data_IF_425899789545
#
_entry.id   IF_425899789545
#
_cell.length_a   1.000
_cell.length_b   1.000
_cell.length_c   1.000
_cell.angle_alpha   90.00
_cell.angle_beta   90.00
_cell.angle_gamma   90.00
#
_symmetry.space_group_name_H-M   'P 1'
#
loop_
_entity.id
_entity.type
_entity.pdbx_description
1 polymer ?
#
# COMPACT_ATOMS: atom_id res chain seq x y z
N UNK A 1 -60.78 22.88 1.57
CA UNK A 1 -59.66 23.26 3.06
C UNK A 1 -59.18 21.92 2.51
N UNK A 2 -57.63 22.01 2.53
CA UNK A 2 -56.37 20.87 1.62
C UNK A 2 -56.26 20.85 2.70
N UNK A 3 -56.43 19.77 3.38
CA UNK A 3 -55.21 19.66 5.29
C UNK A 3 -53.86 19.54 3.99
N UNK A 4 -52.90 20.00 3.72
CA UNK A 4 -51.80 19.94 3.47
C UNK A 4 -50.90 19.37 4.98
N UNK A 5 -51.09 17.86 5.18
CA UNK A 5 -50.27 17.49 6.13
C UNK A 5 -49.02 18.04 6.35
N UNK A 6 -48.49 18.61 6.90
CA UNK A 6 -47.15 19.52 6.85
C UNK A 6 -46.75 18.40 8.20
N UNK A 7 -45.84 17.70 7.42
CA UNK A 7 -45.20 16.62 7.83
C UNK A 7 -44.40 17.70 9.21
N UNK A 8 -43.91 16.80 10.52
CA UNK A 8 -43.17 17.70 11.94
C UNK A 8 -41.92 17.42 10.85
N UNK A 9 -41.34 19.11 11.28
CA UNK A 9 -40.12 19.61 10.57
C UNK A 9 -39.16 18.14 11.59
N UNK A 10 -39.15 17.82 12.54
CA UNK A 10 -38.21 16.92 13.42
C UNK A 10 -38.31 15.79 12.66
N UNK A 11 -38.94 15.12 12.81
CA UNK A 11 -39.39 13.82 12.28
C UNK A 11 -38.80 13.38 10.43
N UNK A 12 -38.73 14.76 9.92
CA UNK A 12 -38.43 14.75 8.67
C UNK A 12 -36.65 15.36 8.82
N UNK A 13 -36.53 15.84 9.69
CA UNK A 13 -34.87 15.90 9.96
C UNK A 13 -34.34 14.28 10.31
N UNK A 14 -34.91 13.89 11.16
CA UNK A 14 -34.43 12.63 11.60
C UNK A 14 -34.77 11.34 10.75
N UNK A 15 -35.61 11.45 9.93
CA UNK A 15 -35.95 10.03 8.52
C UNK A 15 -34.88 10.65 7.55
N UNK A 16 -34.30 11.81 7.44
CA UNK A 16 -33.21 12.20 6.39
C UNK A 16 -32.31 11.85 6.48
N UNK A 17 -31.85 12.05 8.41
CA UNK A 17 -30.38 11.16 8.90
C UNK A 17 -30.45 9.81 8.80
N UNK A 18 -31.30 9.20 9.11
CA UNK A 18 -31.42 8.10 9.15
C UNK A 18 -31.48 7.18 7.37
N UNK A 19 -31.86 7.94 6.07
CA UNK A 19 -31.24 7.85 5.02
C UNK A 19 -29.90 8.42 4.29
N UNK A 20 -29.38 9.14 5.60
CA UNK A 20 -27.32 9.23 5.00
C UNK A 20 -27.88 10.60 4.37
N UNK A 21 -28.58 11.19 4.91
CA UNK A 21 -29.16 12.72 3.74
C UNK A 21 -28.61 13.70 4.43
N UNK A 22 -27.46 13.60 5.05
CA UNK A 22 -26.95 14.67 6.37
C UNK A 22 -26.77 16.35 5.76
N UNK A 23 -26.75 16.73 4.85
CA UNK A 23 -26.79 17.91 4.20
C UNK A 23 -27.98 18.58 4.77
N UNK A 24 -28.89 17.84 4.10
CA UNK A 24 -30.56 18.32 4.63
C UNK A 24 -31.05 18.31 5.84
N UNK A 25 -30.68 17.61 6.47
CA UNK A 25 -30.85 17.24 8.00
C UNK A 25 -30.03 18.29 8.76
N UNK A 26 -29.25 19.24 8.42
CA UNK A 26 -28.31 19.93 8.74
C UNK A 26 -29.36 21.07 8.92
N UNK A 27 -29.74 21.62 7.25
CA UNK A 27 -30.49 22.15 7.27
C UNK A 27 -32.12 22.62 7.79
N UNK A 28 -32.51 21.68 8.12
CA UNK A 28 -33.72 21.78 8.46
C UNK A 28 -33.53 21.86 9.96
N UNK A 29 -32.43 21.16 10.26
CA UNK A 29 -32.11 21.84 11.74
C UNK A 29 -31.36 22.76 12.38
N UNK A 30 -31.26 23.62 11.22
CA UNK A 30 -30.97 25.26 11.25
C UNK A 30 -32.17 25.86 11.41
N UNK A 31 -32.75 25.78 10.46
CA UNK A 31 -34.12 26.04 10.09
C UNK A 31 -35.11 25.95 12.08
N UNK A 32 -35.44 25.11 12.08
CA UNK A 32 -35.79 24.35 13.63
C UNK A 32 -35.26 25.12 14.66
N UNK A 33 -34.16 25.28 14.54
CA UNK A 33 -32.92 26.21 16.10
C UNK A 33 -33.39 27.73 15.79
N UNK A 34 -33.43 28.34 14.81
CA UNK A 34 -33.74 29.39 14.40
C UNK A 34 -35.31 29.89 14.88
N UNK A 35 -36.05 29.37 14.89
CA UNK A 35 -37.22 29.08 15.36
C UNK A 35 -37.35 28.99 16.81
N UNK A 36 -37.01 27.72 17.27
CA UNK A 36 -36.71 27.51 18.81
C UNK A 36 -35.40 27.24 19.03
N UNK A 37 -34.77 28.24 20.01
CA UNK A 37 -33.22 28.35 20.05
C UNK A 37 -33.23 27.15 21.50
N UNK A 38 -33.89 26.76 22.22
CA UNK A 38 -34.27 25.87 23.36
C UNK A 38 -34.41 24.54 23.20
N UNK A 39 -34.22 23.90 21.64
CA UNK A 39 -34.59 22.41 21.24
C UNK A 39 -33.19 22.01 21.39
N UNK A 40 -32.96 20.79 22.14
CA UNK A 40 -32.16 19.73 22.34
C UNK A 40 -31.97 18.98 21.51
N UNK A 41 -32.75 18.61 21.01
CA UNK A 41 -33.10 17.29 20.10
C UNK A 41 -32.81 18.11 18.45
N UNK A 42 -33.16 18.73 17.99
CA UNK A 42 -32.58 19.73 16.83
C UNK A 42 -31.22 19.88 16.90
N UNK A 43 -30.71 20.40 17.99
CA UNK A 43 -29.57 20.45 18.21
C UNK A 43 -28.40 19.46 18.17
N UNK A 44 -28.50 18.06 18.87
CA UNK A 44 -27.91 16.85 18.94
C UNK A 44 -27.74 16.17 17.51
N UNK A 45 -29.28 16.40 16.78
CA UNK A 45 -29.33 15.58 15.66
C UNK A 45 -28.65 16.07 14.15
N UNK A 46 -28.31 17.58 14.50
CA UNK A 46 -27.55 18.58 13.61
C UNK A 46 -26.08 18.36 14.05
N UNK A 47 -25.85 18.11 15.17
CA UNK A 47 -24.12 18.02 15.42
C UNK A 47 -23.96 16.41 15.28
N UNK A 48 -24.67 15.61 15.16
CA UNK A 48 -24.58 13.82 14.66
C UNK A 48 -24.47 14.24 13.24
N UNK A 49 -25.50 15.30 12.53
CA UNK A 49 -25.61 15.01 11.26
C UNK A 49 -23.92 15.69 10.69
N UNK A 50 -23.44 16.91 10.98
CA UNK A 50 -22.33 17.13 10.80
C UNK A 50 -21.02 16.11 11.28
N UNK A 51 -21.13 15.32 11.96
CA UNK A 51 -20.20 14.39 12.72
C UNK A 51 -20.10 12.94 11.68
N UNK A 52 -20.84 12.88 11.32
CA UNK A 52 -21.22 11.71 10.52
C UNK A 52 -20.92 12.29 8.51
N UNK A 53 -21.02 13.19 8.44
CA UNK A 53 -20.75 13.84 7.17
C UNK A 53 -19.16 13.58 6.94
N UNK A 54 -17.96 13.89 8.03
CA UNK A 54 -16.84 14.01 8.10
C UNK A 54 -16.18 13.00 8.62
N UNK A 55 -17.24 11.74 9.45
CA UNK A 55 -17.09 10.46 9.76
C UNK A 55 -16.07 9.36 8.97
N UNK A 56 -14.89 9.40 9.67
CA UNK A 56 -13.76 8.40 8.86
C UNK A 56 -13.43 7.29 10.48
N UNK A 57 -13.54 6.01 10.21
CA UNK A 57 -13.02 4.71 11.19
C UNK A 57 -11.77 4.79 11.35
N UNK A 58 -11.79 5.15 12.79
CA UNK A 58 -10.14 5.11 13.61
C UNK A 58 -9.34 4.20 13.56
N UNK A 59 -9.84 2.57 13.22
CA UNK A 59 -8.99 1.62 12.91
C UNK A 59 -8.37 1.67 11.46
N UNK A 60 -9.23 2.52 10.00
CA UNK A 60 -8.47 2.46 9.25
C UNK A 60 -7.53 3.80 9.16
N UNK A 61 -7.46 5.13 9.96
CA UNK A 61 -6.88 6.01 10.06
C UNK A 61 -5.35 5.87 10.91
N UNK A 62 -4.60 4.99 10.69
CA UNK A 62 -3.52 4.92 11.22
C UNK A 62 -2.38 5.71 10.16
N UNK A 63 -2.15 7.06 10.48
CA UNK A 63 -0.85 8.32 10.09
C UNK A 63 0.14 8.33 10.94
N UNK A 64 0.85 7.20 11.15
CA UNK A 64 2.43 7.72 11.65
C UNK A 64 2.95 9.06 11.46
N UNK A 65 3.64 9.98 11.65
CA UNK A 65 3.91 11.40 11.70
C UNK A 65 5.52 10.81 11.81
N UNK A 66 6.13 11.78 11.46
CA UNK A 66 8.21 11.73 10.99
C UNK A 66 8.33 11.51 12.16
N UNK A 67 7.77 12.17 13.21
CA UNK A 67 8.34 12.56 14.74
C UNK A 67 7.85 11.35 15.42
N UNK A 68 6.33 10.73 15.19
CA UNK A 68 6.14 9.23 15.86
C UNK A 68 7.00 8.19 15.40
N UNK A 69 7.56 8.03 13.89
CA UNK A 69 8.40 7.37 13.29
C UNK A 69 10.00 6.88 14.44
N UNK A 70 10.13 8.31 14.45
CA UNK A 70 11.76 8.76 14.75
C UNK A 70 12.25 9.11 16.24
N UNK A 71 11.11 9.83 16.89
CA UNK A 71 11.72 10.29 18.20
C UNK A 71 10.67 9.91 19.37
N UNK A 72 9.73 8.69 18.61
CA UNK A 72 8.87 8.15 19.70
C UNK A 72 9.48 6.25 19.66
N UNK A 73 10.53 6.63 20.66
CA UNK A 73 10.66 5.25 21.00
C UNK A 73 10.24 4.38 21.83
N UNK A 74 9.08 3.68 21.38
CA UNK A 74 7.76 2.94 22.56
C UNK A 74 8.61 1.39 22.18
N UNK A 75 9.58 0.79 21.41
CA UNK A 75 9.83 -0.29 21.33
C UNK A 75 10.71 -0.36 22.23
N UNK A 76 10.07 -1.91 23.09
CA UNK A 76 11.34 -2.60 24.58
C UNK A 76 12.52 -2.65 23.80
N UNK A 77 12.91 -3.88 23.20
CA UNK A 77 13.67 -4.20 22.34
C UNK A 77 14.16 -3.74 21.24
N UNK A 78 15.67 -2.85 20.97
CA UNK A 78 16.21 -2.32 19.80
C UNK A 78 16.73 -3.30 19.11
N UNK A 79 17.18 -4.52 19.37
CA UNK A 79 17.66 -5.44 18.10
C UNK A 79 16.62 -6.76 18.70
N UNK A 80 15.69 -6.76 18.22
CA UNK A 80 14.79 -7.98 17.82
C UNK A 80 15.34 -9.02 16.91
N UNK A 81 14.83 -10.26 17.66
CA UNK A 81 15.18 -11.48 16.56
C UNK A 81 14.52 -11.20 15.60
N UNK A 82 15.23 -10.97 14.20
CA UNK A 82 14.08 -11.45 13.38
C UNK A 82 12.98 -12.35 13.16
N UNK A 83 11.98 -11.91 12.43
CA UNK A 83 10.86 -12.46 12.53
C UNK A 83 9.65 -12.00 13.68
N UNK A 84 10.35 -11.53 14.61
CA UNK A 84 9.72 -11.37 16.20
C UNK A 84 9.16 -10.14 16.05
N UNK A 85 9.74 -8.64 14.89
CA UNK A 85 9.30 -7.35 15.14
C UNK A 85 9.05 -6.83 13.72
N UNK A 86 8.09 -6.03 13.14
CA UNK A 86 7.93 -5.34 12.33
C UNK A 86 8.66 -4.53 11.54
N UNK A 87 9.60 -3.62 12.40
CA UNK A 87 11.14 -3.68 11.83
C UNK A 87 12.05 -4.29 11.34
N UNK A 88 12.39 -5.69 11.74
CA UNK A 88 13.33 -6.84 11.34
C UNK A 88 12.09 -7.55 10.72
N UNK A 89 11.71 -7.59 9.08
CA UNK A 89 10.82 -8.67 9.18
C UNK A 89 11.74 -10.05 8.54
N UNK A 90 11.07 -10.94 9.33
CA UNK A 90 11.87 -12.37 9.18
C UNK A 90 12.57 -12.91 7.37
N UNK A 91 13.86 -12.64 7.16
CA UNK A 91 14.65 -13.19 5.73
C UNK A 91 13.62 -14.82 5.61
N UNK A 92 12.51 -14.60 4.98
CA UNK A 92 12.06 -15.42 4.41
C UNK A 92 12.59 -16.20 3.16
N UNK A 93 13.13 -17.28 3.62
CA UNK A 93 14.27 -17.93 2.73
C UNK A 93 13.32 -19.18 1.88
N UNK A 94 13.39 -18.62 0.67
CA UNK A 94 12.82 -19.59 -0.15
C UNK A 94 11.33 -19.55 -0.90
N UNK A 95 10.58 -18.54 -0.40
CA UNK A 95 9.38 -19.09 -0.92
C UNK A 95 8.20 -17.34 -1.05
N UNK A 96 9.01 -16.45 -1.08
CA UNK A 96 8.20 -14.87 -1.23
C UNK A 96 9.21 -15.02 -2.88
N UNK A 97 8.01 -13.91 -3.96
CA UNK A 97 8.74 -13.82 -5.26
C UNK A 97 10.03 -12.62 -4.57
N UNK A 98 10.99 -12.62 -4.93
CA UNK A 98 12.45 -12.10 -4.95
C UNK A 98 12.36 -10.78 -5.85
N UNK A 99 13.14 -10.00 -5.29
CA UNK A 99 12.76 -7.85 -5.76
C UNK A 99 12.95 -8.71 -7.58
N UNK A 100 13.88 -9.59 -7.87
CA UNK A 100 13.63 -9.30 -9.66
C UNK A 100 12.48 -9.87 -10.38
N UNK A 101 11.28 -10.29 -9.44
CA UNK A 101 10.48 -10.52 -9.80
C UNK A 101 8.86 -9.75 -9.44
N UNK A 102 8.96 -9.71 -7.79
CA UNK A 102 7.72 -8.58 -7.34
C UNK A 102 8.80 -7.58 -7.28
N UNK A 103 8.15 -5.75 -7.59
CA UNK A 103 8.61 -4.66 -7.79
C UNK A 103 8.79 -4.27 -5.91
N UNK A 104 9.73 -3.88 -5.58
CA UNK A 104 9.81 -3.29 -4.44
C UNK A 104 9.13 -1.88 -4.22
N UNK A 105 8.70 -1.36 -2.72
CA UNK A 105 8.77 -0.25 -2.66
C UNK A 105 9.96 0.56 -1.61
N UNK A 106 10.00 1.60 -1.65
CA UNK A 106 10.99 2.37 -1.29
C UNK A 106 11.42 1.80 0.32
N UNK A 107 10.74 1.31 0.96
CA UNK A 107 10.54 0.50 2.46
C UNK A 107 11.36 -0.73 2.47
N UNK A 108 12.21 -1.39 0.77
CA UNK A 108 12.67 -2.65 0.90
C UNK A 108 11.26 -3.41 1.28
N UNK A 109 10.43 -3.36 0.89
CA UNK A 109 8.88 -3.80 1.48
C UNK A 109 8.66 -4.26 -0.20
N UNK A 110 7.92 -5.43 -0.69
CA UNK A 110 7.52 -5.86 -2.04
C UNK A 110 6.24 -5.24 -2.39
N UNK A 111 5.73 -4.57 -2.97
CA UNK A 111 4.61 -3.78 -3.52
C UNK A 111 3.02 -4.67 -3.15
N UNK A 112 2.53 -4.08 -2.18
CA UNK A 112 1.10 -5.44 -1.86
C UNK A 112 0.21 -4.99 -2.84
N UNK A 113 -1.22 -6.51 -3.02
CA UNK A 113 -1.66 -5.93 -3.46
C UNK A 113 -3.50 -4.78 -3.56
N UNK A 114 -3.48 -4.73 -1.79
CA UNK A 114 -4.09 -3.87 -1.45
C UNK A 114 -3.55 -2.52 -0.71
N UNK A 115 -3.71 -1.20 -1.54
CA UNK A 115 -3.08 0.29 -0.08
C UNK A 115 -4.23 0.35 0.57
N UNK A 116 -3.69 0.50 1.97
CA UNK A 116 -4.26 1.20 2.89
C UNK A 116 -4.04 2.60 3.21
N UNK A 117 -4.79 3.44 4.00
CA UNK A 117 -4.22 4.47 4.90
C UNK A 117 -2.96 4.06 5.81
N UNK A 118 -3.12 2.97 6.03
CA UNK A 118 -1.97 2.73 6.98
C UNK A 118 -0.77 1.82 6.43
N UNK A 119 -1.13 1.37 5.49
CA UNK A 119 0.24 0.68 4.65
C UNK A 119 1.32 1.50 4.62
N UNK A 120 2.54 1.23 6.03
CA UNK A 120 4.17 1.56 6.10
C UNK A 120 4.69 1.37 4.94
N UNK A 121 4.96 2.30 4.10
CA UNK A 121 5.77 2.53 3.32
C UNK A 121 7.20 2.20 3.68
N UNK A 122 7.50 1.99 4.85
CA UNK A 122 8.59 1.60 5.38
C UNK A 122 8.91 3.11 6.33
N UNK A 123 10.06 2.78 7.12
CA UNK A 123 10.29 4.11 8.14
C UNK A 123 11.82 4.44 7.44
N UNK A 124 11.85 5.60 7.28
CA UNK A 124 13.02 6.68 7.07
C UNK A 124 14.26 6.53 8.14
N UNK A 125 15.51 6.25 7.57
CA UNK A 125 16.42 6.01 8.49
C UNK A 125 16.78 7.42 9.40
N UNK A 126 17.00 8.31 8.36
CA UNK A 126 17.47 9.88 9.08
C UNK A 126 16.51 10.85 8.85
N UNK A 127 16.31 11.55 9.74
CA UNK A 127 15.14 12.84 9.88
C UNK A 127 15.03 14.01 8.26
N UNK A 128 16.39 13.86 7.91
CA UNK A 128 16.86 14.31 6.30
C UNK A 128 16.36 13.59 5.59
N UNK A 129 16.55 12.35 5.62
CA UNK A 129 15.70 11.56 4.01
C UNK A 129 14.05 11.96 4.38
N UNK A 130 13.43 12.11 5.41
CA UNK A 130 11.79 11.91 6.06
C UNK A 130 11.45 13.11 5.58
N UNK A 131 12.19 14.16 6.04
CA UNK A 131 11.88 15.69 5.33
C UNK A 131 11.88 15.85 4.00
N UNK A 132 13.09 15.34 3.30
CA UNK A 132 13.19 15.32 1.54
C UNK A 132 12.25 14.45 1.26
N UNK A 133 11.20 13.61 1.61
CA UNK A 133 9.53 13.09 1.15
C UNK A 133 8.85 14.06 1.55
N UNK A 134 8.06 14.51 0.92
CA UNK A 134 6.84 15.39 1.50
C UNK A 134 5.53 14.45 2.09
N UNK A 135 4.67 14.62 2.88
CA UNK A 135 3.57 14.05 3.32
C UNK A 135 2.79 15.05 3.75
N UNK A 136 1.66 14.81 3.93
CA UNK A 136 0.72 15.88 4.56
C UNK A 136 0.21 15.56 5.94
N UNK A 137 -0.23 16.46 7.14
CA UNK A 137 -0.54 16.48 8.46
C UNK A 137 -1.83 15.99 8.46
N UNK A 138 -2.09 15.14 10.28
CA UNK A 138 -3.07 14.49 10.13
C UNK A 138 -4.58 15.76 10.61
N UNK A 139 -5.58 15.71 10.07
CA UNK A 139 -6.99 15.66 11.08
C UNK A 139 -7.05 14.56 11.80
N UNK A 140 -7.87 15.60 12.82
CA UNK A 140 -8.30 15.01 14.53
C UNK A 140 -9.83 14.65 14.40
N UNK A 141 -10.38 14.23 14.70
CA UNK A 141 -11.66 14.42 15.51
C UNK A 141 -11.76 12.79 16.13
N UNK A 142 -12.12 12.71 17.73
CA UNK A 142 -11.77 11.83 18.65
C UNK A 142 -12.39 11.64 19.87
N UNK A 143 -12.89 10.06 20.33
CA UNK A 143 -13.83 9.97 21.70
C UNK A 143 -12.44 9.53 22.28
N UNK A 144 -13.04 9.75 23.42
CA UNK A 144 -12.50 10.03 24.78
C UNK A 144 -11.79 8.31 24.75
N UNK A 145 -11.70 6.99 24.30
CA UNK A 145 -10.97 5.84 24.57
C UNK A 145 -9.40 6.04 23.70
N UNK A 146 -10.49 6.87 22.48
CA UNK A 146 -9.05 6.77 20.90
C UNK A 146 -8.40 7.86 21.66
N UNK A 147 -8.70 8.86 22.81
CA UNK A 147 -7.82 10.65 22.78
C UNK A 147 -6.73 9.43 23.19
N UNK A 148 -6.38 8.82 24.24
CA UNK A 148 -4.72 8.51 24.59
C UNK A 148 -3.95 7.60 23.61
N UNK A 149 -4.76 7.21 23.15
CA UNK A 149 -3.84 6.09 21.25
C UNK A 149 -3.74 7.66 20.80
N UNK A 150 -4.56 8.74 20.38
CA UNK A 150 -3.96 9.83 19.54
C UNK A 150 -2.93 10.85 20.54
N UNK A 151 -2.82 10.76 21.44
CA UNK A 151 -2.02 11.48 22.45
C UNK A 151 -0.95 10.89 22.81
N UNK A 152 -0.69 9.67 22.12
CA UNK A 152 0.92 8.82 22.19
C UNK A 152 0.95 8.05 23.66
N UNK A 153 -0.13 7.79 24.33
CA UNK A 153 0.42 7.31 25.27
C UNK A 153 -0.47 5.48 25.22
N UNK A 154 0.73 4.83 24.72
CA UNK A 154 0.10 3.80 24.02
C UNK A 154 0.01 2.94 25.33
N UNK A 155 0.58 2.73 26.61
CA UNK A 155 0.52 2.08 27.70
C UNK A 155 -0.76 2.17 28.63
N UNK A 156 -1.11 3.33 28.44
CA UNK A 156 -2.15 3.91 29.33
C UNK A 156 -4.21 3.48 28.26
N UNK A 157 -3.62 3.41 26.68
CA UNK A 157 -4.97 2.71 26.18
C UNK A 157 -5.07 1.29 26.55
N UNK A 158 -3.52 1.03 26.00
CA UNK A 158 -3.59 -0.67 26.41
C UNK A 158 -4.10 -1.14 27.94
N UNK A 159 -3.96 -0.65 28.81
CA UNK A 159 -4.83 -0.53 30.23
C UNK A 159 -6.21 -0.55 29.80
N UNK A 160 -6.49 0.59 29.47
CA UNK A 160 -8.44 1.07 29.26
C UNK A 160 -9.06 -0.46 28.11
N UNK A 161 -8.46 -0.53 26.50
CA UNK A 161 -8.42 -1.76 26.64
C UNK A 161 -8.79 -2.45 27.12
N UNK A 162 -7.69 -3.32 27.58
CA UNK A 162 -8.54 -4.67 28.47
C UNK A 162 -9.20 -4.31 29.46
N UNK A 163 -8.74 -3.37 30.09
CA UNK A 163 -10.54 -3.21 31.35
C UNK A 163 -11.56 -2.98 30.46
N UNK A 164 -11.58 -2.56 28.92
CA UNK A 164 -12.92 -2.71 28.16
C UNK A 164 -13.64 -4.01 28.20
N UNK A 165 -12.26 -4.86 27.85
CA UNK A 165 -12.96 -6.23 27.45
C UNK A 165 -12.94 -6.67 28.94
N UNK A 166 -12.59 -6.79 29.54
CA UNK A 166 -13.05 -7.46 30.73
C UNK A 166 -14.70 -6.78 31.20
N UNK A 167 -15.19 -6.13 30.14
CA UNK A 167 -16.29 -5.75 30.80
C UNK A 167 -17.33 -6.02 29.91
N UNK A 168 -16.83 -5.88 28.89
CA UNK A 168 -17.92 -6.43 27.43
C UNK A 168 -17.06 -6.75 26.76
N UNK A 169 -16.80 -8.46 25.33
CA UNK A 169 -15.90 -8.45 24.66
C UNK A 169 -16.57 -8.17 23.02
N UNK A 170 -15.59 -6.96 22.73
CA UNK A 170 -16.31 -6.63 21.01
C UNK A 170 -15.32 -6.54 20.37
N UNK A 171 -15.64 -7.06 19.00
CA UNK A 171 -14.69 -6.44 17.75
C UNK A 171 -13.68 -5.90 17.76
N UNK A 172 -14.11 -4.34 17.99
CA UNK A 172 -13.72 -3.75 17.57
C UNK A 172 -12.66 -3.16 18.31
N UNK A 173 -12.97 -3.88 19.96
CA UNK A 173 -11.60 -3.60 21.78
C UNK A 173 -10.40 -4.89 21.03
N UNK A 174 -10.88 -5.39 20.60
CA UNK A 174 -9.46 -6.73 19.84
C UNK A 174 -9.05 -6.12 18.86
N UNK A 175 -9.59 -5.34 17.81
CA UNK A 175 -8.74 -4.31 16.43
C UNK A 175 -7.74 -3.22 17.17
N UNK A 176 -8.83 -2.54 18.30
CA UNK A 176 -7.87 -1.09 18.70
C UNK A 176 -6.52 -1.73 19.70
N UNK A 177 -7.16 -2.61 20.50
CA UNK A 177 -5.85 -3.60 21.31
C UNK A 177 -4.69 -3.97 20.43
N UNK A 178 -5.06 -4.64 19.55
CA UNK A 178 -4.14 -5.37 18.40
C UNK A 178 -2.97 -4.13 17.67
N UNK A 179 -3.38 -3.34 17.30
CA UNK A 179 -2.94 -1.60 16.50
C UNK A 179 -2.34 -1.48 17.77
N UNK A 180 -2.49 -1.48 19.10
CA UNK A 180 -1.74 -0.37 19.80
C UNK A 180 -0.16 -1.46 20.18
N UNK A 181 -0.39 -2.97 19.99
CA UNK A 181 0.64 -3.70 20.10
C UNK A 181 1.35 -3.65 18.78
N UNK A 182 0.59 -3.33 17.43
CA UNK A 182 1.40 -2.89 15.93
C UNK A 182 2.32 -1.97 16.74
N UNK A 183 2.13 -0.55 17.07
CA UNK A 183 2.53 0.73 17.20
C UNK A 183 3.70 0.36 18.65
N UNK A 184 4.07 -0.53 19.40
CA UNK A 184 4.62 -0.95 20.31
C UNK A 184 5.75 -2.27 19.70
N UNK A 185 5.40 -2.45 18.43
CA UNK A 185 6.41 -2.94 18.09
C UNK A 185 6.25 -4.63 18.24
N UNK A 186 5.05 -4.86 19.03
CA UNK A 186 4.89 -6.61 19.24
C UNK A 186 3.97 -7.49 18.75
N UNK A 187 4.09 -7.69 17.18
CA UNK A 187 3.62 -8.68 16.06
C UNK A 187 3.01 -9.99 16.60
N UNK A 188 4.05 -10.58 17.34
CA UNK A 188 3.40 -11.99 18.17
C UNK A 188 2.46 -11.86 19.14
N UNK A 189 2.25 -10.80 19.94
CA UNK A 189 1.30 -10.53 21.04
C UNK A 189 0.19 -10.45 20.41
N UNK A 190 -0.22 -9.36 19.62
CA UNK A 190 -1.22 -8.68 18.27
C UNK A 190 -1.57 -9.90 18.35
N UNK A 191 -0.96 -11.43 17.35
CA UNK A 191 -1.74 -12.28 16.45
C UNK A 191 -2.23 -13.15 18.08
N UNK A 192 -1.69 -13.17 19.06
CA UNK A 192 -2.07 -13.82 20.16
C UNK A 192 -3.61 -13.41 20.36
N UNK A 193 -3.38 -11.87 20.67
CA UNK A 193 -4.45 -11.38 20.72
C UNK A 193 -5.75 -11.39 20.08
N UNK A 194 -5.68 -11.39 18.45
CA UNK A 194 -7.09 -11.76 17.26
C UNK A 194 -6.62 -13.52 17.95
N UNK A 195 -5.90 -14.09 17.85
CA UNK A 195 -6.46 -16.04 17.80
C UNK A 195 -7.43 -15.93 19.51
N UNK A 196 -6.98 -14.88 20.51
CA UNK A 196 -7.81 -15.26 21.38
C UNK A 196 -9.50 -14.34 20.74
N UNK A 197 -9.34 -13.13 19.96
CA UNK A 197 -10.77 -12.52 19.40
C UNK A 197 -11.33 -13.11 18.76
N UNK A 198 -10.81 -14.63 18.33
CA UNK A 198 -11.24 -15.82 17.08
C UNK A 198 -11.91 -17.24 18.05
N UNK A 199 -10.85 -17.52 19.19
CA UNK A 199 -11.66 -18.43 19.82
C UNK A 199 -12.98 -17.20 20.93
N UNK A 200 -13.85 -16.38 20.87
CA UNK A 200 -14.67 -15.76 21.18
C UNK A 200 -15.87 -15.50 19.94
N UNK A 201 -15.34 -15.09 18.74
CA UNK A 201 -15.88 -14.81 17.62
C UNK A 201 -15.35 -15.36 16.42
N UNK A 202 -15.79 -16.84 16.36
CA UNK A 202 -15.57 -17.85 15.18
C UNK A 202 -16.09 -16.93 14.00
N UNK A 203 -15.05 -17.35 12.96
CA UNK A 203 -15.67 -16.73 11.75
C UNK A 203 -15.56 -15.21 11.37
N UNK A 204 -14.81 -14.52 12.50
CA UNK A 204 -15.06 -12.57 12.42
C UNK A 204 -13.78 -12.83 11.20
N UNK A 205 -14.39 -11.99 9.99
CA UNK A 205 -13.49 -11.57 8.75
C UNK A 205 -12.22 -10.24 8.94
N UNK A 206 -13.03 -9.30 9.99
CA UNK A 206 -12.01 -7.99 10.39
C UNK A 206 -10.69 -8.68 11.39
N UNK A 207 -10.78 -9.82 12.10
CA UNK A 207 -9.56 -9.86 13.04
C UNK A 207 -8.89 -11.13 12.33
N UNK A 208 -9.08 -11.66 11.34
CA UNK A 208 -8.37 -12.52 9.79
C UNK A 208 -7.81 -12.26 9.38
N UNK A 209 -8.52 -10.95 8.56
CA UNK A 209 -7.62 -10.07 8.19
C UNK A 209 -6.55 -8.99 8.55
N UNK A 210 -6.82 -8.63 10.10
CA UNK A 210 -6.23 -8.54 10.85
C UNK A 210 -4.41 -9.23 10.91
N UNK A 211 -4.77 -10.65 11.38
CA UNK A 211 -4.05 -11.85 11.30
C UNK A 211 -3.08 -11.71 9.29
N UNK A 212 -3.79 -11.54 8.75
CA UNK A 212 -3.07 -11.64 7.49
C UNK A 212 -2.38 -10.52 7.12
N UNK A 213 -2.60 -9.14 7.60
CA UNK A 213 -1.79 -8.23 7.59
C UNK A 213 -0.44 -8.08 8.18
N UNK A 214 -0.70 -8.82 9.74
CA UNK A 214 0.53 -9.18 10.37
C UNK A 214 1.45 -10.26 9.63
N UNK A 215 1.11 -10.85 9.00
CA UNK A 215 2.01 -11.72 8.53
C UNK A 215 2.56 -11.23 7.04
N UNK A 216 1.56 -10.21 6.42
CA UNK A 216 2.33 -9.78 5.37
C UNK A 216 3.25 -8.72 5.26
N UNK A 217 2.92 -8.02 7.17
CA UNK A 217 4.34 -6.84 7.53
C UNK A 217 5.65 -7.35 7.48
N UNK A 218 5.19 -8.73 8.65
CA UNK A 218 6.59 -9.84 8.75
C UNK A 218 7.18 -10.37 7.29
N UNK A 219 6.30 -10.39 6.25
CA UNK A 219 6.75 -10.89 5.37
C UNK A 219 6.96 -12.33 5.04
N UNK A 220 6.04 -12.70 5.75
CA UNK A 220 5.31 -14.59 5.62
C UNK A 220 4.69 -14.51 4.73
N UNK A 221 4.48 -14.46 3.47
CA UNK A 221 3.22 -14.05 2.46
C UNK A 221 2.70 -15.84 2.61
N UNK A 222 3.61 -16.49 3.28
CA UNK A 222 2.32 -18.09 2.80
C UNK A 222 1.40 -18.38 3.89
N UNK A 223 2.06 -17.34 4.94
CA UNK A 223 0.31 -17.99 6.41
C UNK A 223 -0.79 -16.88 5.91
N UNK A 224 0.44 -15.62 5.19
CA UNK A 224 -0.71 -14.49 4.87
C UNK A 224 -1.86 -14.72 3.59
N UNK A 225 -1.00 -16.45 2.88
CA UNK A 225 -2.51 -16.81 1.77
C UNK A 225 -2.96 -17.15 2.39
N UNK A 226 -2.77 -18.06 3.63
CA UNK A 226 -3.69 -19.35 4.25
C UNK A 226 -4.78 -18.42 5.11
N UNK A 227 -4.53 -17.17 5.77
CA UNK A 227 -5.49 -16.50 6.35
C UNK A 227 -6.37 -15.86 5.57
N UNK A 228 -5.74 -15.17 4.15
CA UNK A 228 -6.65 -14.80 3.53
C UNK A 228 -7.29 -15.61 2.87
N UNK A 229 -7.08 -16.60 2.40
CA UNK A 229 -8.39 -18.12 1.99
C UNK A 229 -9.07 -18.22 2.91
N UNK A 230 -8.75 -18.20 4.13
CA UNK A 230 -10.05 -18.39 5.16
C UNK A 230 -10.62 -17.06 5.30
N UNK A 231 -10.21 -15.84 5.15
CA UNK A 231 -11.42 -14.83 4.93
C UNK A 231 -12.10 -15.19 3.59
N UNK A 232 -11.85 -15.52 2.45
CA UNK A 232 -12.45 -15.99 1.28
C UNK A 232 -13.37 -16.69 1.54
N UNK A 233 -12.94 -17.80 2.75
CA UNK A 233 -14.02 -19.44 2.79
C UNK A 233 -15.20 -18.37 3.51
N UNK A 234 -15.22 -16.82 4.65
CA UNK A 234 -16.12 -16.48 5.20
C UNK A 234 -16.91 -15.99 4.52
N UNK A 235 -15.96 -14.33 3.99
CA UNK A 235 -16.39 -13.43 2.70
C UNK A 235 -15.69 -13.44 1.37
N UNK A 236 -16.63 -14.24 0.76
CA UNK A 236 -16.41 -14.61 -0.53
C UNK A 236 -16.00 -13.11 -1.70
N UNK A 237 -16.76 -12.17 -1.01
CA UNK A 237 -16.37 -10.62 -1.90
C UNK A 237 -15.16 -10.30 -1.25
N UNK A 238 -14.52 -9.94 -0.46
CA UNK A 238 -13.39 -9.47 0.39
C UNK A 238 -12.69 -8.74 -1.01
N UNK A 239 -12.72 -7.23 -1.00
CA UNK A 239 -11.84 -6.96 -2.03
C UNK A 239 -10.33 -6.94 -1.52
N UNK A 240 -9.69 -6.83 -0.08
CA UNK A 240 -8.44 -6.84 0.43
C UNK A 240 -8.06 -8.67 0.12
N UNK A 241 -8.54 -9.61 0.27
CA UNK A 241 -8.23 -10.75 0.35
C UNK A 241 -8.24 -11.20 -0.81
N UNK A 242 -9.00 -10.57 -2.13
CA UNK A 242 -8.84 -10.91 -3.23
C UNK A 242 -7.57 -9.99 -3.88
N UNK A 243 -7.94 -9.17 -3.68
CA UNK A 243 -6.37 -8.43 -4.51
C UNK A 243 -5.04 -8.80 -3.76
N UNK A 244 -4.74 -9.49 -2.72
CA UNK A 244 -3.79 -9.79 -2.25
C UNK A 244 -3.05 -11.36 -2.64
N UNK A 245 -4.58 -11.99 -2.79
CA UNK A 245 -4.01 -13.61 -3.01
C UNK A 245 -4.03 -13.10 -4.92
N UNK A 246 -4.81 -12.33 -5.60
CA UNK A 246 -4.21 -12.05 -6.76
C UNK A 246 -3.05 -11.83 -7.37
N UNK A 247 -2.34 -11.12 -6.10
CA UNK A 247 -0.66 -10.56 -7.01
C UNK A 247 0.32 -11.68 -6.39
N UNK A 248 -0.21 -12.11 -5.25
CA UNK A 248 0.74 -13.27 -5.06
C UNK A 248 0.62 -13.84 -6.18
N UNK A 249 -0.21 -14.81 -6.64
CA UNK A 249 -0.34 -15.96 -7.69
C UNK A 249 0.07 -14.84 -8.78
N UNK A 250 -0.14 -13.46 -9.23
CA UNK A 250 0.66 -12.95 -10.31
C UNK A 250 2.31 -13.06 -10.25
N UNK A 251 3.01 -12.59 -8.93
CA UNK A 251 3.98 -12.60 -8.91
C UNK A 251 4.36 -14.09 -8.75
N UNK A 252 4.03 -15.26 -8.76
CA UNK A 252 4.29 -16.54 -8.51
C UNK A 252 4.09 -17.07 -9.15
N UNK A 253 4.08 -16.57 -10.90
CA UNK A 253 3.81 -17.26 -12.19
C UNK A 253 2.80 -17.70 -12.38
N UNK A 254 1.94 -17.53 -11.83
CA UNK A 254 0.36 -18.14 -12.27
C UNK A 254 -0.50 -16.65 -12.72
N UNK A 255 -0.34 -16.14 -13.55
CA UNK A 255 -1.48 -14.77 -13.90
C UNK A 255 -2.70 -15.21 -14.52
N UNK A 256 -3.16 -16.61 -15.13
CA UNK A 256 -4.22 -17.40 -14.89
C UNK A 256 -5.06 -17.10 -14.15
N UNK A 257 -4.53 -17.60 -12.75
CA UNK A 257 -5.07 -17.71 -11.76
C UNK A 257 -5.55 -16.56 -10.85
N UNK A 258 -4.67 -15.41 -10.99
CA UNK A 258 -5.00 -13.68 -10.84
C UNK A 258 -5.88 -13.36 -11.80
N UNK A 259 -5.70 -13.69 -12.74
CA UNK A 259 -6.54 -12.94 -13.33
C UNK A 259 -8.18 -13.39 -13.46
N UNK A 260 -8.35 -14.80 -12.53
CA UNK A 260 -9.77 -15.12 -12.38
C UNK A 260 -10.35 -14.29 -11.00
N UNK A 261 -9.27 -14.19 -10.00
CA UNK A 261 -9.35 -13.53 -8.69
C UNK A 261 -9.74 -11.66 -8.97
N UNK A 262 -9.06 -11.43 -10.19
CA UNK A 262 -9.44 -9.66 -10.23
C UNK A 262 -10.87 -9.82 -11.40
N UNK A 263 -10.96 -10.77 -12.15
CA UNK A 263 -12.40 -11.04 -12.69
C UNK A 263 -13.56 -10.84 -11.38
N UNK A 264 -13.25 -11.72 -10.60
CA UNK A 264 -14.44 -12.04 -9.57
C UNK A 264 -14.61 -10.18 -8.92
N UNK A 265 -13.26 -9.73 -8.89
CA UNK A 265 -13.86 -8.05 -8.42
C UNK A 265 -14.17 -7.27 -9.25
N UNK A 266 -14.11 -7.78 -10.66
CA UNK A 266 -14.88 -7.03 -11.67
C UNK A 266 -16.42 -7.42 -11.51
N UNK A 267 -16.95 -8.33 -11.24
CA UNK A 267 -18.61 -8.53 -11.71
C UNK A 267 -19.18 -8.37 -10.12
N UNK A 268 -18.10 -7.94 -8.94
CA UNK A 268 -18.43 -7.38 -7.67
C UNK A 268 -18.83 -6.06 -8.31
N UNK A 269 -18.72 -5.30 -9.27
CA UNK A 269 -18.62 -3.79 -9.51
C UNK A 269 -17.82 -3.12 -8.89
N UNK A 270 -16.65 -3.51 -9.14
CA UNK A 270 -15.63 -2.54 -8.73
C UNK A 270 -15.15 -2.12 -9.86
N UNK A 271 -14.97 -0.95 -10.29
CA UNK A 271 -14.58 -0.07 -11.52
C UNK A 271 -13.60 0.92 -10.71
N UNK A 272 -12.62 0.94 -11.15
CA UNK A 272 -11.46 1.35 -10.56
C UNK A 272 -10.23 1.20 -11.44
N UNK A 273 -9.53 2.90 -11.89
CA UNK A 273 -8.22 2.45 -12.79
C UNK A 273 -7.52 1.38 -12.60
N UNK A 274 -6.74 1.02 -11.08
CA UNK A 274 -6.06 0.13 -10.98
C UNK A 274 -6.39 -1.10 -11.06
N UNK A 275 -7.53 -1.77 -11.03
CA UNK A 275 -7.91 -3.01 -11.40
C UNK A 275 -7.89 -2.90 -12.98
N UNK A 276 -8.37 -2.38 -13.35
CA UNK A 276 -8.38 -2.31 -14.77
C UNK A 276 -6.84 -2.34 -15.19
N UNK A 277 -6.25 -1.72 -14.80
CA UNK A 277 -4.48 -1.99 -15.20
C UNK A 277 -4.27 -3.51 -14.65
N UNK A 278 -4.20 -3.75 -13.32
CA UNK A 278 -4.18 -5.08 -13.10
C UNK A 278 -4.63 -6.05 -13.87
N UNK A 279 -6.18 -6.24 -14.33
CA UNK A 279 -6.71 -6.73 -15.40
C UNK A 279 -5.48 -7.01 -16.78
N UNK A 280 -5.65 -5.25 -17.25
CA UNK A 280 -4.76 -5.76 -18.39
C UNK A 280 -3.15 -6.42 -18.46
N UNK A 281 -2.39 -6.26 -17.25
CA UNK A 281 -1.56 -7.22 -17.37
C UNK A 281 -1.62 -8.58 -16.76
N UNK A 282 -2.50 -9.00 -16.15
CA UNK A 282 -2.84 -10.40 -15.64
C UNK A 282 -3.52 -10.86 -17.23
N UNK A 283 -4.24 -10.32 -17.90
CA UNK A 283 -4.79 -10.86 -19.40
C UNK A 283 -3.47 -10.52 -20.53
N UNK A 284 -1.96 -9.83 -20.50
CA UNK A 284 -1.33 -9.70 -21.50
C UNK A 284 -0.59 -11.07 -20.57
N UNK A 285 0.12 -11.49 -19.69
CA UNK A 285 0.84 -12.42 -19.15
C UNK A 285 0.10 -13.97 -18.92
N UNK A 286 -1.33 -14.20 -19.26
CA UNK A 286 -2.18 -15.19 -19.41
C UNK A 286 -2.66 -15.42 -20.51
N UNK A 287 -1.83 -14.43 -21.45
CA UNK A 287 -1.66 -14.83 -23.78
C UNK A 287 -3.17 -14.43 -23.80
N UNK A 288 -3.87 -13.43 -23.21
CA UNK A 288 -5.32 -13.62 -23.49
C UNK A 288 -5.49 -12.10 -23.98
N UNK A 289 -4.68 -11.81 -25.50
CA UNK A 289 -4.43 -10.46 -26.08
C UNK A 289 -5.73 -9.76 -26.33
N UNK A 290 -6.43 -10.58 -27.05
CA UNK A 290 -7.91 -10.17 -27.13
C UNK A 290 -8.69 -8.75 -26.29
N UNK A 291 -8.32 -9.23 -24.90
CA UNK A 291 -8.82 -7.68 -23.92
C UNK A 291 -8.26 -7.36 -23.58
N UNK A 292 -6.81 -7.40 -23.81
CA UNK A 292 -6.05 -6.40 -22.75
C UNK A 292 -5.55 -5.07 -23.19
N UNK A 293 -5.70 -4.60 -24.32
CA UNK A 293 -5.97 -2.90 -25.01
C UNK A 293 -6.97 -2.48 -24.31
N UNK A 294 -7.67 -3.12 -25.02
CA UNK A 294 -9.15 -2.76 -24.04
C UNK A 294 -9.40 -2.47 -22.42
N UNK A 295 -9.03 -3.13 -21.64
CA UNK A 295 -8.60 -2.90 -19.82
C UNK A 295 -7.73 -1.80 -19.72
N UNK A 296 -6.60 -1.45 -20.64
CA UNK A 296 -5.48 -0.04 -20.10
C UNK A 296 -6.65 0.79 -20.60
N UNK A 297 -7.47 1.11 -21.84
CA UNK A 297 -7.58 1.76 -22.61
C UNK A 297 -9.16 2.27 -21.64
N UNK A 298 -9.83 1.37 -21.08
CA UNK A 298 -11.01 1.93 -19.70
C UNK A 298 -9.89 2.19 -18.38
N UNK A 299 -8.53 1.89 -18.09
CA UNK A 299 -8.00 2.22 -17.05
C UNK A 299 -7.69 3.21 -16.92
N UNK A 300 -7.22 4.52 -18.26
CA UNK A 300 -6.78 5.41 -18.79
C UNK A 300 -8.22 6.52 -18.40
N UNK A 301 -8.99 6.06 -19.19
CA UNK A 301 -10.72 6.39 -19.05
C UNK A 301 -11.13 6.71 -17.69
N UNK A 302 -10.55 5.79 -16.97
CA UNK A 302 -11.23 5.88 -14.95
C UNK A 302 -10.15 6.31 -14.21
N UNK A 303 -8.82 7.19 -15.08
CA UNK A 303 -7.65 7.97 -14.00
C UNK A 303 -8.26 8.82 -13.60
N UNK A 304 -8.18 8.93 -12.24
CA UNK A 304 -7.93 10.29 -11.50
C UNK A 304 -6.90 11.10 -11.00
N UNK A 305 -5.59 10.82 -11.21
CA UNK A 305 -3.98 11.12 -10.58
C UNK A 305 -3.21 10.82 -11.93
N UNK A 306 -2.47 11.98 -11.86
CA UNK A 306 -1.40 11.85 -12.71
C UNK A 306 -0.33 10.62 -12.49
N UNK A 307 -0.08 10.25 -11.50
CA UNK A 307 0.46 9.13 -10.58
C UNK A 307 -0.04 7.89 -11.48
N UNK A 308 -1.24 7.91 -11.37
CA UNK A 308 -2.12 6.10 -11.96
C UNK A 308 -1.75 6.53 -13.26
N UNK A 309 -1.92 7.46 -14.27
CA UNK A 309 -1.31 7.91 -15.66
C UNK A 309 -0.37 7.53 -15.93
N UNK A 310 0.86 8.06 -15.12
CA UNK A 310 2.15 7.59 -15.29
C UNK A 310 1.98 5.69 -15.37
N UNK A 311 1.94 5.17 -14.02
CA UNK A 311 2.07 3.76 -14.09
C UNK A 311 1.31 3.05 -15.50
N UNK A 312 0.33 3.10 -15.49
CA UNK A 312 -0.87 2.61 -16.51
C UNK A 312 0.04 2.84 -17.79
N UNK A 313 0.82 3.99 -18.29
CA UNK A 313 1.89 4.24 -19.36
C UNK A 313 2.57 3.44 -19.79
N UNK A 314 3.43 2.97 -18.42
CA UNK A 314 4.44 2.20 -17.95
C UNK A 314 4.05 0.44 -18.19
N UNK A 315 3.19 0.21 -17.47
CA UNK A 315 2.66 -1.07 -17.73
C UNK A 315 2.29 -1.43 -19.35
N UNK A 316 1.85 0.01 -19.71
CA UNK A 316 1.59 -0.77 -21.80
C UNK A 316 2.97 -0.24 -22.63
N UNK A 317 3.66 0.16 -22.24
CA UNK A 317 5.01 0.45 -22.21
C UNK A 317 5.92 -1.27 -22.41
N UNK A 318 5.57 -1.79 -20.80
CA UNK A 318 6.25 -3.46 -20.91
C UNK A 318 5.34 -3.94 -21.95
N UNK A 319 4.32 -3.86 -22.22
CA UNK A 319 2.97 -4.70 -22.74
C UNK A 319 4.13 -4.28 -24.54
N UNK A 320 4.12 -3.02 -24.55
CA UNK A 320 4.45 -3.15 -25.72
C UNK A 320 6.29 -3.83 -26.14
N UNK A 321 6.88 -3.59 -24.92
CA UNK A 321 8.16 -4.68 -24.86
C UNK A 321 7.79 -6.11 -25.03
N UNK A 322 7.13 -6.77 -24.42
CA UNK A 322 6.69 -8.33 -25.02
C UNK A 322 5.94 -8.49 -26.11
N UNK A 323 5.30 -7.47 -26.88
CA UNK A 323 4.96 -7.82 -28.29
C UNK A 323 6.08 -7.20 -29.47
N UNK A 324 7.21 -6.44 -28.78
CA UNK A 324 8.37 -6.96 -29.36
C UNK A 324 8.51 -5.07 -30.08
N UNK A 325 7.48 -4.53 -30.17
CA UNK A 325 7.29 -2.75 -30.79
C UNK A 325 8.21 -1.86 -30.12
N UNK A 326 9.33 -2.27 -30.03
CA UNK A 326 10.46 -1.03 -29.56
C UNK A 326 10.08 0.46 -29.18
N UNK A 327 9.91 0.62 -30.41
CA UNK A 327 9.48 2.05 -30.94
C UNK A 327 8.49 2.45 -30.12
N UNK A 328 7.21 1.62 -30.14
CA UNK A 328 5.80 2.50 -29.58
C UNK A 328 6.34 2.24 -27.45
N UNK A 329 7.14 1.54 -27.00
CA UNK A 329 7.73 0.80 -25.47
C UNK A 329 8.30 2.22 -25.60
N UNK A 330 9.25 2.94 -26.18
CA UNK A 330 9.80 3.89 -25.75
C UNK A 330 9.18 5.68 -26.06
N UNK A 331 8.41 5.09 -26.40
CA UNK A 331 7.03 6.56 -26.27
C UNK A 331 6.22 6.40 -25.09
N UNK A 332 5.50 5.01 -24.61
CA UNK A 332 5.03 4.95 -23.48
C UNK A 332 5.97 5.16 -22.01
N UNK A 333 7.03 5.03 -22.29
CA UNK A 333 7.75 5.03 -21.04
C UNK A 333 8.46 6.44 -21.02
N UNK A 334 8.39 7.56 -22.49
CA UNK A 334 8.34 8.82 -22.30
C UNK A 334 6.87 9.81 -21.91
N UNK A 335 6.22 8.97 -21.90
CA UNK A 335 4.61 9.75 -21.64
C UNK A 335 4.47 9.57 -20.29
N UNK A 336 4.51 8.04 -19.58
CA UNK A 336 5.31 7.73 -18.20
C UNK A 336 5.84 8.88 -17.68
N UNK A 337 7.06 9.50 -17.96
CA UNK A 337 8.21 9.91 -17.47
C UNK A 337 7.04 11.64 -17.73
N UNK A 338 6.44 12.22 -18.69
CA UNK A 338 5.92 13.36 -18.68
C UNK A 338 4.42 13.84 -17.63
N UNK A 339 4.02 12.79 -17.30
CA UNK A 339 3.17 13.09 -16.54
C UNK A 339 3.62 12.77 -15.11
N UNK A 340 4.71 11.81 -14.70
CA UNK A 340 5.63 11.61 -13.11
C UNK A 340 7.16 11.61 -14.00
N UNK A 341 7.68 12.87 -13.59
CA UNK A 341 9.20 13.01 -13.83
C UNK A 341 9.67 12.61 -12.74
N UNK A 342 9.25 11.85 -11.48
CA UNK A 342 10.22 11.22 -10.55
C UNK A 342 9.51 9.66 -10.82
N UNK A 343 9.26 8.92 -11.85
CA UNK A 343 8.75 7.41 -11.89
C UNK A 343 10.82 7.15 -12.51
N UNK A 344 11.35 6.52 -11.41
CA UNK A 344 12.57 5.70 -11.52
C UNK A 344 12.60 4.52 -12.59
N UNK A 345 11.36 3.94 -12.31
CA UNK A 345 11.16 2.54 -13.20
C UNK A 345 11.28 3.35 -14.72
N UNK A 346 10.78 3.66 -15.09
CA UNK A 346 10.47 3.96 -16.78
C UNK A 346 11.92 4.80 -16.81
N UNK A 347 12.87 5.34 -16.23
CA UNK A 347 14.30 5.69 -16.32
C UNK A 347 14.78 4.58 -16.72
N UNK A 348 15.08 3.80 -16.36
CA UNK A 348 15.62 2.20 -16.10
C UNK A 348 15.54 1.90 -17.53
N UNK A 349 13.84 1.75 -17.97
CA UNK A 349 13.62 0.12 -18.95
C UNK A 349 13.94 1.57 -20.08
N UNK A 350 14.19 3.03 -19.83
CA UNK A 350 14.29 3.54 -21.50
C UNK A 350 15.68 3.86 -21.70
N UNK A 351 16.77 3.68 -20.91
CA UNK A 351 17.81 3.23 -20.61
C UNK A 351 18.18 2.51 -21.09
N UNK A 352 17.99 0.79 -21.43
CA UNK A 352 18.02 -0.33 -21.44
C UNK A 352 17.25 -0.14 -22.82
N UNK A 353 16.64 0.85 -23.26
CA UNK A 353 16.15 0.87 -24.97
C UNK A 353 17.02 1.22 -25.84
N UNK A 354 17.52 2.85 -25.03
CA UNK A 354 18.24 3.38 -25.80
C UNK A 354 20.21 2.73 -25.62
N UNK A 355 20.38 2.09 -24.32
CA UNK A 355 21.71 0.76 -24.48
C UNK A 355 21.57 0.34 -25.86
N UNK A 356 20.21 -0.49 -26.33
CA UNK A 356 19.99 -1.30 -27.23
C UNK A 356 19.98 -0.66 -28.55
N UNK A 357 19.74 0.59 -28.95
CA UNK A 357 19.83 1.52 -29.44
C UNK A 357 21.23 1.98 -29.87
N UNK A 358 22.35 1.57 -28.97
CA UNK A 358 23.67 1.70 -28.99
C UNK A 358 23.85 3.93 -28.70
N UNK A 359 23.08 4.33 -27.34
CA UNK A 359 23.55 5.64 -27.23
C UNK A 359 24.00 5.47 -26.15
N UNK A 360 25.23 5.26 -25.71
CA UNK A 360 25.76 4.80 -24.35
C UNK A 360 25.40 6.09 -23.52
N UNK A 361 25.69 7.53 -23.76
CA UNK A 361 25.81 8.40 -23.10
C UNK A 361 24.12 8.74 -22.15
N UNK A 362 23.43 8.95 -23.48
CA UNK A 362 22.15 9.16 -22.46
C UNK A 362 21.66 8.06 -21.72
N UNK A 363 21.59 6.70 -22.02
CA UNK A 363 21.60 5.60 -21.21
C UNK A 363 22.21 5.95 -19.99
N UNK A 364 23.60 6.55 -19.69
CA UNK A 364 24.45 6.35 -18.49
C UNK A 364 23.51 7.45 -18.22
N UNK A 365 22.92 8.77 -18.20
CA UNK A 365 22.34 9.64 -17.82
C UNK A 365 21.21 9.20 -17.11
N UNK A 366 20.34 8.32 -17.92
CA UNK A 366 18.89 7.86 -17.23
C UNK A 366 19.08 6.81 -16.41
N UNK A 367 20.14 5.93 -16.40
CA UNK A 367 20.11 5.25 -15.40
C UNK A 367 21.02 5.76 -13.81
N UNK A 368 21.65 7.44 -13.87
CA UNK A 368 21.90 7.90 -13.17
C UNK A 368 20.45 8.83 -12.14
N UNK A 369 19.99 8.87 -13.24
CA UNK A 369 18.52 9.63 -12.78
C UNK A 369 17.75 8.61 -11.89
N UNK A 370 17.45 7.34 -12.24
CA UNK A 370 16.88 6.18 -11.85
C UNK A 370 17.15 6.05 -10.62
N UNK A 371 19.20 5.49 -10.51
CA UNK A 371 19.42 5.32 -9.25
C UNK A 371 19.14 6.85 -8.26
N UNK A 372 18.97 7.69 -8.84
CA UNK A 372 19.28 8.90 -7.14
C UNK A 372 17.53 8.61 -6.77
N UNK A 373 16.44 8.52 -7.85
CA UNK A 373 14.97 8.75 -7.78
C UNK A 373 14.63 7.91 -6.89
N UNK A 374 15.32 6.22 -7.09
CA UNK A 374 15.44 5.35 -6.26
C UNK A 374 16.09 4.34 -6.06
N UNK A 375 17.05 4.56 -4.85
CA UNK A 375 17.97 4.14 -4.50
C UNK A 375 17.49 2.56 -3.94
N UNK A 376 16.75 2.09 -3.62
CA UNK A 376 16.48 0.99 -3.11
C UNK A 376 16.08 0.12 -4.63
N UNK A 377 15.89 0.39 -5.25
CA UNK A 377 15.98 -0.59 -6.58
C UNK A 377 17.56 -0.96 -7.09
N UNK A 378 17.78 -2.25 -7.30
CA UNK A 378 18.81 -3.21 -7.74
C UNK A 378 19.04 -2.48 -9.55
N UNK A 379 17.64 -2.90 -10.10
CA UNK A 379 17.62 -2.61 -11.83
C UNK A 379 19.06 -1.59 -11.91
N UNK A 380 18.51 -0.13 -11.82
CA UNK A 380 19.43 0.78 -12.30
C UNK A 380 20.33 1.19 -11.89
N UNK A 381 21.53 0.32 -10.78
CA UNK A 381 22.58 0.02 -9.74
C UNK A 381 23.30 -0.51 -10.86
N UNK A 382 22.75 -2.15 -11.28
CA UNK A 382 23.53 -3.07 -11.73
C UNK A 382 23.81 -2.76 -13.47
N UNK A 383 22.27 -1.98 -13.60
CA UNK A 383 22.49 -1.85 -15.41
C UNK A 383 23.34 -0.55 -15.64
N UNK A 384 23.59 0.68 -14.64
CA UNK A 384 25.04 1.35 -14.30
C UNK A 384 26.05 0.74 -14.62
N UNK A 385 26.11 -0.24 -13.62
CA UNK A 385 27.67 -1.30 -13.34
C UNK A 385 28.08 -1.84 -14.40
N UNK A 386 27.21 -2.22 -14.99
CA UNK A 386 27.62 -3.51 -16.42
C UNK A 386 27.69 -2.20 -17.52
N UNK A 387 27.20 -1.14 -17.57
CA UNK A 387 27.58 -0.26 -18.86
C UNK A 387 28.99 0.19 -18.54
N UNK A 388 29.29 0.99 -17.27
CA UNK A 388 30.67 1.24 -17.26
C UNK A 388 31.52 0.50 -16.93
N UNK A 389 31.30 -0.70 -17.04
CA UNK A 389 32.58 -1.69 -16.75
C UNK A 389 32.73 -2.35 -18.76
N UNK A 390 31.41 -2.40 -19.28
CA UNK A 390 31.74 -2.34 -20.75
C UNK A 390 32.66 -1.06 -21.46
N UNK A 391 32.51 0.02 -20.65
CA UNK A 391 33.25 1.26 -21.24
C UNK A 391 34.76 1.12 -20.74
N UNK A 392 34.62 0.37 -19.40
CA UNK A 392 36.37 0.24 -19.19
C UNK A 392 36.00 0.88 -17.73
N UNK A 393 35.70 1.70 -16.99
CA UNK A 393 35.53 2.50 -16.02
C UNK A 393 34.86 1.56 -14.44
N UNK A 394 36.00 1.21 -14.03
CA UNK A 394 35.68 -0.32 -13.01
C UNK A 394 35.58 0.93 -12.20
N UNK A 395 35.93 1.78 -11.38
CA UNK A 395 35.89 2.05 -10.37
C UNK A 395 34.18 2.88 -9.81
N UNK A 396 33.68 3.07 -11.09
CA UNK A 396 32.04 3.94 -11.03
C UNK A 396 31.55 2.05 -11.40
N UNK A 397 31.56 1.18 -11.68
CA UNK A 397 31.19 -0.03 -11.55
C UNK A 397 31.21 -0.59 -10.37
N UNK A 398 32.33 -0.58 -10.04
CA UNK A 398 32.40 -1.36 -8.30
C UNK A 398 31.51 -0.54 -7.18
N UNK A 399 31.45 0.63 -7.25
CA UNK A 399 30.66 1.67 -6.53
C UNK A 399 29.01 1.25 -6.53
N UNK A 400 28.79 1.13 -8.46
CA UNK A 400 27.22 0.93 -8.44
C UNK A 400 26.68 -0.65 -8.54
N UNK A 401 27.80 -1.54 -8.16
CA UNK A 401 27.93 -2.84 -8.18
C UNK A 401 27.50 -3.01 -6.14
N UNK A 402 28.36 -2.39 -5.79
CA UNK A 402 28.28 -2.39 -3.89
C UNK A 402 26.52 -2.18 -3.54
N UNK A 403 26.13 -0.63 -4.06
CA UNK A 403 24.38 -0.66 -3.88
C UNK A 403 24.02 -1.26 -4.29
N UNK A 404 24.08 -2.31 -5.81
CA UNK A 404 23.21 -3.21 -6.11
C UNK A 404 23.43 -4.57 -4.96
N UNK A 405 24.16 -4.94 -4.96
CA UNK A 405 24.12 -5.66 -3.64
C UNK A 405 23.83 -5.42 -2.71
N UNK A 406 23.44 -4.21 -1.84
CA UNK A 406 22.59 -3.62 -0.71
C UNK A 406 21.63 -3.35 -0.67
N UNK A 407 20.95 -3.36 -2.02
CA UNK A 407 19.84 -3.30 -3.11
C UNK A 407 19.00 -4.76 -2.59
N UNK A 408 19.57 -6.03 -3.10
CA UNK A 408 19.30 -7.09 -3.74
C UNK A 408 20.51 -8.15 -3.28
N UNK A 409 20.69 -9.00 -2.16
CA UNK A 409 22.24 -9.42 -1.73
C UNK A 409 22.08 -10.71 -2.49
N UNK A 410 20.92 -11.33 -2.81
CA UNK A 410 20.82 -12.89 -3.57
C UNK A 410 21.02 -12.69 -4.18
N UNK A 411 21.70 -11.47 -5.43
CA UNK A 411 21.41 -11.22 -6.98
C UNK A 411 22.39 -12.07 -7.51
N UNK A 412 22.64 -12.84 -8.05
CA UNK A 412 23.93 -13.72 -8.59
C UNK A 412 24.29 -13.36 -9.56
N UNK A 413 24.08 -12.06 -10.57
CA UNK A 413 24.92 -11.46 -11.85
C UNK A 413 25.80 -10.54 -10.61
N UNK A 414 25.40 -9.19 -9.97
CA UNK A 414 25.99 -7.99 -9.00
C UNK A 414 27.06 -9.30 -8.78
N UNK A 415 26.73 -10.42 -8.01
CA UNK A 415 27.84 -11.25 -7.17
C UNK A 415 29.63 -11.76 -8.14
N UNK A 416 28.71 -11.38 -9.28
CA UNK A 416 29.74 -12.27 -10.51
C UNK A 416 30.06 -11.15 -11.12
N UNK A 417 29.78 -9.87 -11.12
CA UNK A 417 30.13 -8.76 -11.62
C UNK A 417 31.52 -8.34 -10.18
N UNK A 418 30.84 -8.45 -8.96
CA UNK A 418 31.73 -8.16 -8.13
C UNK A 418 32.93 -8.97 -8.02
N UNK A 419 32.81 -9.86 -8.18
CA UNK A 419 34.22 -11.11 -8.20
C UNK A 419 35.33 -10.60 -9.44
N UNK A 420 34.24 -10.21 -10.93
CA UNK A 420 35.43 -10.07 -11.37
C UNK A 420 36.17 -8.67 -11.23
N UNK A 421 35.58 -7.82 -10.93
CA UNK A 421 36.40 -6.12 -10.58
C UNK A 421 36.93 -6.51 -9.41
N UNK A 422 37.00 -7.39 -8.60
CA UNK A 422 37.60 -7.31 -7.70
C UNK A 422 38.89 -8.40 -7.70
N UNK A 423 38.90 -9.43 -8.78
CA UNK A 423 39.64 -10.03 -9.29
C UNK A 423 40.84 -8.99 -9.99
N UNK A 424 40.21 -8.14 -10.94
CA UNK A 424 40.81 -6.89 -11.90
C UNK A 424 41.29 -5.98 -10.68
N UNK A 425 40.92 -5.33 -9.41
CA UNK A 425 41.79 -4.39 -8.63
C UNK A 425 43.50 -5.49 -7.92
N UNK A 426 42.83 -6.31 -8.04
CA UNK A 426 43.74 -7.18 -7.40
C UNK A 426 44.93 -7.56 -8.40
N UNK A 427 44.72 -7.98 -9.67
CA UNK A 427 45.63 -7.78 -11.06
C UNK A 427 46.45 -6.79 -11.21
N UNK A 428 45.92 -5.72 -11.14
CA UNK A 428 46.40 -4.02 -10.93
C UNK A 428 47.28 -3.92 -9.65
#
# INVERSE_FOLDING_TARGET
>A
MEVTVSMEPLFLAWSSCRRRRFQRCADVCSQLLSESPYDQAAWSLKTRALTEMVYVDELEVDQEGIADMMLDESSIAQVARPGTSLRLPGTSRGAAPTPAVRPMTQSGRPVTGFVRPSTLSGRPETMEQAIRTPRTARPVTICKRSCTDVLGLHREAEKQFRSALAHQEFVDTYLYLAKVYQRLDQPITALNVFKQGLDHFPAEVTLLTGIARIHEEMNNMISATEYYKEVLKQDNTHVEAIACIGSNHFYTDQPEIALRFYRRLLQMGVFNCQLYNNLGLCCFYAQQYDMTLSSFERALALVSSDEEQADIWYNLGHVAVGIGDLTLAYQCFKLALAFNNNHGEAYNNLAVLELRKGRIEQAKAFLQTAASLSPHMYEPHFNFATLSDKVGDLQSSYMAAQKSEDAFPEHVDTQQILKNLRQHFATL
#
